data_IF_200610029167
#
_entry.id   IF_200610029167
#
_cell.length_a   1.000
_cell.length_b   1.000
_cell.length_c   1.000
_cell.angle_alpha   90.00
_cell.angle_beta   90.00
_cell.angle_gamma   90.00
#
_symmetry.space_group_name_H-M   'P 1'
#
loop_
_entity.id
_entity.type
_entity.pdbx_description
1 polymer ?
#
# COMPACT_ATOMS: atom_id res chain seq x y z
N UNK A 1 52.50 -64.04 16.00
CA UNK A 1 50.68 -62.86 16.11
C UNK A 1 51.15 -61.86 16.19
N UNK A 2 50.57 -61.14 14.42
CA UNK A 2 50.84 -59.57 14.71
C UNK A 2 49.30 -58.87 14.57
N UNK A 3 48.81 -58.71 15.96
CA UNK A 3 47.97 -58.05 15.90
C UNK A 3 47.41 -56.42 15.26
N UNK A 4 46.87 -56.47 14.04
CA UNK A 4 46.55 -55.30 13.42
C UNK A 4 45.63 -54.61 14.37
N UNK A 5 45.84 -53.40 14.92
CA UNK A 5 45.07 -52.68 15.42
C UNK A 5 44.20 -51.94 14.22
N UNK A 6 43.11 -51.79 14.12
CA UNK A 6 41.89 -50.68 13.43
C UNK A 6 41.33 -49.86 13.56
N UNK A 7 42.09 -48.57 13.62
CA UNK A 7 41.42 -47.45 14.06
C UNK A 7 40.37 -46.80 13.17
N UNK A 8 39.12 -46.76 13.53
CA UNK A 8 38.24 -46.75 12.85
C UNK A 8 37.60 -44.80 13.13
N UNK A 9 37.99 -44.56 11.92
CA UNK A 9 37.92 -43.10 12.21
C UNK A 9 36.70 -42.19 12.04
N UNK A 10 35.89 -42.12 13.31
CA UNK A 10 34.25 -41.40 13.02
C UNK A 10 34.39 -40.11 12.32
N UNK A 11 34.02 -39.83 11.14
CA UNK A 11 34.04 -38.54 10.82
C UNK A 11 32.27 -37.89 11.04
N UNK A 12 32.47 -37.06 11.71
CA UNK A 12 30.97 -36.45 12.26
C UNK A 12 31.17 -35.60 11.43
N UNK A 13 29.98 -35.64 10.14
CA UNK A 13 29.07 -35.17 9.27
C UNK A 13 28.40 -33.71 10.29
N UNK A 14 29.02 -32.08 10.30
CA UNK A 14 28.03 -31.65 11.08
C UNK A 14 27.08 -30.80 9.74
N UNK A 15 26.14 -30.97 9.63
CA UNK A 15 25.09 -30.52 8.47
C UNK A 15 25.09 -29.48 8.83
N UNK A 16 25.20 -28.09 8.18
CA UNK A 16 24.77 -27.16 8.36
C UNK A 16 23.17 -26.82 9.00
N UNK A 17 23.17 -26.11 10.19
CA UNK A 17 21.74 -25.87 10.59
C UNK A 17 21.69 -24.02 9.53
N UNK A 18 20.86 -24.77 8.47
CA UNK A 18 20.18 -23.71 7.69
C UNK A 18 18.91 -23.56 8.55
N UNK A 19 19.31 -22.10 9.30
CA UNK A 19 18.58 -21.66 9.47
C UNK A 19 17.20 -21.18 8.95
N UNK A 20 16.07 -21.63 8.73
CA UNK A 20 14.92 -21.17 8.25
C UNK A 20 13.99 -20.17 8.78
N UNK A 21 14.55 -19.01 7.77
CA UNK A 21 14.07 -17.65 7.79
C UNK A 21 12.55 -18.21 7.79
N UNK A 22 12.02 -17.22 9.04
CA UNK A 22 10.47 -17.57 9.75
C UNK A 22 9.59 -17.08 8.71
N UNK A 23 8.76 -17.55 8.47
CA UNK A 23 7.36 -17.13 7.53
C UNK A 23 7.15 -15.92 8.01
N UNK A 24 7.55 -14.57 7.04
CA UNK A 24 7.18 -12.87 7.42
C UNK A 24 5.21 -13.01 6.70
N UNK A 25 4.74 -13.35 8.29
CA UNK A 25 3.22 -12.83 8.01
C UNK A 25 3.02 -11.16 7.89
N UNK A 26 1.45 -11.17 7.31
CA UNK A 26 1.11 -9.51 7.62
C UNK A 26 0.86 -9.33 9.40
N UNK A 27 0.23 -10.18 9.71
CA UNK A 27 0.16 -10.20 11.21
C UNK A 27 0.57 -12.13 11.49
N UNK A 28 0.37 -12.72 13.02
CA UNK A 28 0.39 -13.64 13.55
C UNK A 28 -0.13 -14.44 13.10
N UNK A 29 -1.89 -14.58 12.45
CA UNK A 29 -2.48 -14.96 11.45
C UNK A 29 -2.80 -14.78 10.40
N UNK A 30 -2.59 -13.74 9.45
CA UNK A 30 -2.53 -13.73 8.78
C UNK A 30 -1.64 -13.54 7.91
N UNK A 31 -0.89 -14.55 6.87
CA UNK A 31 0.00 -14.71 6.21
C UNK A 31 0.12 -13.82 4.77
N UNK A 32 -1.44 -13.68 4.21
CA UNK A 32 -1.27 -12.90 2.71
C UNK A 32 -2.83 -13.19 2.63
N UNK A 33 -3.55 -11.57 1.64
CA UNK A 33 -4.93 -11.73 1.20
C UNK A 33 -4.72 -11.96 -0.53
N UNK A 34 -5.44 -12.15 -1.16
CA UNK A 34 -5.80 -12.55 -2.85
C UNK A 34 -6.97 -10.95 -3.04
N UNK A 35 -6.47 -10.24 -3.55
CA UNK A 35 -7.24 -9.31 -4.27
C UNK A 35 -7.31 -9.09 -5.96
N UNK A 36 -8.54 -8.69 -6.24
CA UNK A 36 -9.44 -8.71 -7.74
C UNK A 36 -8.41 -7.93 -8.20
N UNK A 37 -7.41 -8.13 -9.14
CA UNK A 37 -7.40 -6.36 -10.48
C UNK A 37 -7.51 -6.61 -11.43
N UNK A 38 -7.81 -6.10 -12.58
CA UNK A 38 -7.59 -6.24 -14.22
C UNK A 38 -7.61 -7.14 -15.09
N UNK A 39 -5.63 -7.48 -14.36
CA UNK A 39 -5.25 -8.63 -14.84
C UNK A 39 -5.39 -9.78 -14.13
N UNK A 40 -6.41 -9.75 -13.26
CA UNK A 40 -6.54 -11.33 -12.09
C UNK A 40 -6.23 -10.94 -10.56
N UNK A 41 -5.75 -11.68 -9.94
CA UNK A 41 -6.06 -11.90 -8.58
C UNK A 41 -4.46 -11.73 -8.66
N UNK A 42 -4.14 -11.31 -7.59
CA UNK A 42 -2.63 -10.98 -6.76
C UNK A 42 -2.95 -11.19 -5.49
N UNK A 43 -1.76 -11.95 -5.08
CA UNK A 43 -1.57 -11.68 -3.74
C UNK A 43 -0.77 -11.20 -3.17
N UNK A 44 -1.40 -10.61 -2.18
CA UNK A 44 -0.43 -9.35 -1.07
C UNK A 44 0.15 -10.90 -0.28
N UNK A 45 1.71 -10.14 0.17
CA UNK A 45 2.42 -10.93 1.16
C UNK A 45 3.36 -10.17 1.78
N UNK A 46 3.58 -9.90 2.68
CA UNK A 46 4.96 -9.39 2.89
C UNK A 46 6.79 -9.93 1.90
N UNK A 47 7.66 -9.44 1.97
CA UNK A 47 8.81 -9.92 1.22
C UNK A 47 9.04 -10.55 2.71
N UNK A 48 9.37 -11.98 1.94
CA UNK A 48 10.43 -13.17 2.70
C UNK A 48 11.72 -12.72 2.91
N UNK A 49 12.48 -12.22 2.29
CA UNK A 49 13.84 -11.57 2.17
C UNK A 49 13.91 -10.59 3.89
N UNK A 50 14.57 -10.83 4.99
CA UNK A 50 15.11 -10.29 6.00
C UNK A 50 15.76 -9.67 6.00
N UNK A 51 16.83 -9.33 4.93
CA UNK A 51 17.60 -8.61 4.31
C UNK A 51 16.61 -7.05 3.80
N UNK A 52 16.10 -7.98 2.93
CA UNK A 52 15.68 -6.44 1.81
C UNK A 52 15.50 -5.15 2.42
N UNK A 53 15.57 -4.46 1.85
CA UNK A 53 15.25 -2.53 2.44
C UNK A 53 14.31 -2.23 1.72
N UNK A 54 13.98 -0.95 2.07
CA UNK A 54 12.86 0.23 1.12
C UNK A 54 13.74 0.71 -0.04
N UNK A 55 12.82 0.74 -1.21
CA UNK A 55 13.37 1.51 -2.27
C UNK A 55 13.90 2.68 -2.03
N UNK A 56 15.18 2.87 -2.54
CA UNK A 56 15.65 3.87 -2.08
C UNK A 56 15.03 5.72 -2.15
N UNK A 57 14.00 5.80 -3.13
CA UNK A 57 13.24 6.60 -3.43
C UNK A 57 12.30 6.97 -2.10
N UNK A 58 11.91 5.87 -1.46
CA UNK A 58 11.17 5.67 -0.05
C UNK A 58 12.04 6.12 1.18
N UNK A 59 13.44 5.81 0.91
CA UNK A 59 14.31 5.56 2.21
C UNK A 59 14.82 7.35 2.23
N UNK A 60 14.72 8.27 1.42
CA UNK A 60 14.94 9.63 1.73
C UNK A 60 13.90 10.03 2.86
N UNK A 61 15.07 10.99 3.59
CA UNK A 61 14.12 11.29 4.84
C UNK A 61 13.97 12.85 4.77
N UNK A 62 14.92 13.45 4.31
CA UNK A 62 14.41 15.16 3.88
C UNK A 62 14.16 15.38 2.37
N UNK A 63 12.84 16.16 2.69
CA UNK A 63 12.78 16.91 1.65
C UNK A 63 12.43 18.16 1.01
N UNK A 64 12.38 19.01 0.20
CA UNK A 64 12.13 20.56 0.62
C UNK A 64 10.59 20.49 0.43
N UNK A 65 10.04 21.55 1.49
CA UNK A 65 9.22 22.14 1.26
C UNK A 65 9.10 23.24 1.42
N UNK A 66 7.89 23.90 0.13
CA UNK A 66 7.29 22.85 -0.35
C UNK A 66 8.31 22.68 -1.45
N UNK A 67 7.21 21.27 -1.86
CA UNK A 67 6.14 21.26 -2.22
C UNK A 67 5.65 19.76 -0.88
N UNK A 68 7.22 19.03 -0.20
CA UNK A 68 6.86 17.91 0.29
C UNK A 68 6.85 18.30 1.85
N UNK A 69 5.70 18.65 2.11
CA UNK A 69 5.82 19.05 3.83
C UNK A 69 5.25 17.90 4.79
N UNK A 70 5.45 17.81 6.00
CA UNK A 70 4.37 16.98 6.80
C UNK A 70 2.82 17.22 6.60
N UNK A 71 2.47 15.95 6.31
CA UNK A 71 0.67 16.23 6.35
C UNK A 71 0.39 16.20 7.28
N UNK A 72 -0.85 16.94 7.86
CA UNK A 72 -1.66 16.30 8.98
C UNK A 72 -2.01 14.93 9.25
N UNK A 73 -2.31 14.56 10.54
CA UNK A 73 -3.09 13.14 10.87
C UNK A 73 -4.71 13.29 9.94
N UNK A 74 -4.96 14.08 10.70
CA UNK A 74 -6.86 14.48 10.20
C UNK A 74 -7.09 15.46 8.67
N UNK A 75 -7.34 15.18 8.00
CA UNK A 75 -7.32 15.82 6.66
C UNK A 75 -8.41 17.07 6.84
N UNK A 76 -10.02 16.18 7.25
CA UNK A 76 -10.79 17.15 7.72
C UNK A 76 -11.52 16.72 8.73
N UNK A 77 -12.60 16.55 9.08
CA UNK A 77 -13.87 16.62 10.09
C UNK A 77 -14.71 15.24 9.53
N UNK A 78 -14.49 14.30 9.84
CA UNK A 78 -15.82 12.93 9.42
C UNK A 78 -14.46 12.47 8.32
N UNK A 79 -13.49 12.21 8.01
CA UNK A 79 -12.82 11.90 7.47
C UNK A 79 -11.49 10.37 8.22
N UNK A 80 -11.87 9.56 8.35
CA UNK A 80 -10.90 8.65 8.61
C UNK A 80 -9.76 8.19 8.24
N UNK A 81 -8.60 8.82 9.08
CA UNK A 81 -7.22 8.39 9.04
C UNK A 81 -7.10 6.99 9.30
N UNK A 82 -6.46 5.60 8.70
CA UNK A 82 -6.35 4.64 8.86
C UNK A 82 -4.96 4.15 8.75
N UNK A 83 -4.48 3.06 9.08
CA UNK A 83 -3.19 2.09 8.18
C UNK A 83 -3.19 1.17 7.76
N UNK A 84 -1.99 0.26 8.25
CA UNK A 84 -2.10 -0.67 6.90
C UNK A 84 -3.08 -2.00 6.98
N UNK A 85 -3.25 -2.44 8.49
CA UNK A 85 -4.43 -3.31 8.73
C UNK A 85 -5.62 -3.11 7.95
N UNK A 86 -5.95 -1.59 8.18
CA UNK A 86 -7.22 -0.93 7.89
C UNK A 86 -7.36 -0.92 6.15
N UNK A 87 -6.47 -0.87 5.76
CA UNK A 87 -6.32 -0.86 4.10
C UNK A 87 -6.28 -2.41 3.73
N UNK A 88 -5.39 -3.49 4.21
CA UNK A 88 -5.84 -4.61 3.74
C UNK A 88 -7.08 -5.10 4.22
N UNK A 89 -7.99 -5.21 5.48
CA UNK A 89 -9.08 -5.23 5.53
C UNK A 89 -10.01 -4.80 4.99
N UNK A 90 -9.89 -3.27 4.56
CA UNK A 90 -10.60 -2.38 3.16
C UNK A 90 -10.72 -3.18 1.99
N UNK A 91 -9.48 -3.85 1.44
CA UNK A 91 -9.05 -4.64 0.27
C UNK A 91 -9.95 -5.97 -0.06
N UNK A 92 -9.60 -6.91 1.38
CA UNK A 92 -10.19 -7.89 1.43
C UNK A 92 -12.29 -8.23 1.52
N UNK A 93 -12.70 -6.92 2.07
CA UNK A 93 -14.08 -6.65 1.45
C UNK A 93 -14.27 -5.76 0.07
N UNK A 94 -13.51 -6.16 -0.81
CA UNK A 94 -13.50 -5.44 -2.39
C UNK A 94 -13.39 -4.27 -2.25
N UNK A 95 -13.08 -3.44 -1.12
CA UNK A 95 -12.83 -2.13 -0.95
C UNK A 95 -12.30 -1.23 -1.90
N UNK A 96 -12.54 0.00 -3.03
CA UNK A 96 -11.89 0.60 -4.10
C UNK A 96 -10.87 1.64 -3.01
N UNK A 97 -9.90 1.46 -3.41
CA UNK A 97 -8.49 1.52 -3.56
C UNK A 97 -8.10 3.15 -4.45
N UNK A 98 -7.86 3.96 -4.26
CA UNK A 98 -7.77 5.12 -4.80
C UNK A 98 -6.06 5.97 -4.55
N UNK A 99 -5.37 5.41 -5.77
CA UNK A 99 -3.91 6.31 -5.88
C UNK A 99 -3.90 7.56 -6.64
N UNK A 100 -4.40 8.78 -5.51
CA UNK A 100 -4.42 9.75 -5.73
C UNK A 100 -3.16 10.71 -6.66
N UNK A 101 -2.01 9.96 -6.59
CA UNK A 101 -0.20 10.45 -6.91
C UNK A 101 -0.70 11.02 -8.14
N UNK A 102 0.27 11.38 -9.33
CA UNK A 102 0.03 11.48 -10.41
C UNK A 102 0.85 10.42 -11.24
N UNK A 103 0.57 9.82 -12.23
CA UNK A 103 0.82 9.13 -13.52
C UNK A 103 1.55 8.13 -13.06
N UNK A 104 3.12 8.93 -13.37
CA UNK A 104 3.93 8.21 -13.08
C UNK A 104 5.01 7.70 -11.92
N UNK A 105 4.23 8.44 -10.62
CA UNK A 105 4.37 7.48 -9.20
C UNK A 105 3.59 6.20 -9.93
N UNK A 106 2.41 5.88 -9.98
CA UNK A 106 1.72 5.05 -9.80
C UNK A 106 2.24 4.03 -11.00
N UNK A 107 2.65 4.30 -12.51
CA UNK A 107 3.27 3.53 -13.25
C UNK A 107 4.19 2.56 -12.61
N UNK A 108 5.34 3.60 -11.92
CA UNK A 108 6.51 2.85 -11.03
C UNK A 108 6.34 1.96 -9.89
N UNK A 109 5.54 2.28 -9.95
CA UNK A 109 4.53 1.24 -8.51
C UNK A 109 3.45 0.86 -8.08
N UNK A 110 2.61 0.85 -6.95
CA UNK A 110 1.05 1.12 -6.86
C UNK A 110 0.69 -0.29 -5.67
N UNK A 111 -0.54 -0.12 -5.08
CA UNK A 111 -0.72 -0.96 -4.36
C UNK A 111 -1.84 -1.73 -5.19
N UNK A 112 -1.86 -2.96 -4.86
CA UNK A 112 -2.47 -3.96 -5.70
C UNK A 112 -3.78 -4.01 -6.03
N UNK A 113 -5.10 -3.36 -7.56
CA UNK A 113 -5.81 -3.28 -7.12
C UNK A 113 -6.35 -1.77 -7.17
N UNK A 114 -5.12 -1.10 -7.02
CA UNK A 114 -5.37 0.57 -6.95
C UNK A 114 -5.80 0.99 -8.29
N UNK A 115 -7.49 2.06 -8.10
CA UNK A 115 -7.45 2.58 -9.60
C UNK A 115 -6.60 3.82 -9.27
N UNK A 116 -5.77 4.33 -10.58
CA UNK A 116 -5.37 5.69 -10.47
C UNK A 116 -5.83 6.83 -10.90
N UNK A 117 -6.48 7.74 -10.15
CA UNK A 117 -7.57 9.14 -9.90
C UNK A 117 -6.31 10.37 -9.90
N UNK A 118 -6.04 10.85 -10.19
CA UNK A 118 -4.81 12.24 -9.97
C UNK A 118 -5.57 12.97 -8.99
N UNK A 119 -4.56 13.22 -7.86
CA UNK A 119 -5.20 14.30 -7.28
C UNK A 119 -5.84 15.73 -7.78
N UNK A 120 -5.41 16.21 -9.04
CA UNK A 120 -5.53 16.92 -9.94
C UNK A 120 -7.05 16.75 -11.22
N UNK A 121 -7.28 15.76 -10.79
CA UNK A 121 -8.27 14.99 -11.83
C UNK A 121 -9.29 14.82 -11.15
N UNK A 122 -9.22 14.11 -9.70
CA UNK A 122 -10.37 13.63 -8.62
C UNK A 122 -11.99 14.37 -8.95
N UNK A 123 -11.72 15.71 -8.94
CA UNK A 123 -13.07 16.52 -8.50
C UNK A 123 -13.78 16.29 -9.87
N UNK A 124 -13.23 15.85 -11.41
CA UNK A 124 -13.91 15.66 -12.04
C UNK A 124 -13.85 14.46 -12.81
N UNK A 125 -13.56 13.60 -11.96
CA UNK A 125 -13.97 12.07 -12.30
C UNK A 125 -14.52 11.61 -11.29
N UNK A 126 -15.65 12.07 -10.45
CA UNK A 126 -16.51 11.38 -9.21
C UNK A 126 -17.67 10.97 -9.26
N UNK A 127 -17.60 10.72 -10.45
CA UNK A 127 -18.76 9.54 -11.87
C UNK A 127 -18.06 8.19 -11.23
N UNK A 128 -16.83 8.20 -11.21
CA UNK A 128 -15.97 6.62 -11.13
C UNK A 128 -16.37 5.97 -9.77
N UNK A 129 -16.61 6.94 -8.92
CA UNK A 129 -16.57 6.64 -7.29
C UNK A 129 -18.05 6.98 -6.63
N UNK A 130 -19.13 6.62 -7.56
CA UNK A 130 -20.43 6.61 -7.21
C UNK A 130 -21.19 7.49 -7.53
N UNK A 131 -20.88 9.25 -7.65
CA UNK A 131 -21.10 10.23 -8.04
C UNK A 131 -21.88 10.62 -9.14
N UNK A 132 -23.27 11.10 -9.44
CA UNK A 132 -23.91 11.54 -10.71
C UNK A 132 -23.76 13.41 -11.06
N UNK A 133 -23.36 12.97 -12.04
CA UNK A 133 -22.63 14.59 -13.02
C UNK A 133 -23.90 15.23 -13.15
N UNK A 134 -24.39 16.12 -12.34
CA UNK A 134 -25.67 17.04 -13.24
C UNK A 134 -24.72 19.00 -13.09
N UNK A 135 -25.50 19.59 -12.95
CA UNK A 135 -25.30 20.70 -12.62
C UNK A 135 -24.11 21.06 -11.64
N UNK A 136 -24.40 20.08 -9.82
CA UNK A 136 -23.24 19.85 -9.36
C UNK A 136 -23.70 18.05 -9.26
N UNK A 137 -22.66 17.87 -8.77
CA UNK A 137 -21.97 16.67 -8.21
C UNK A 137 -23.24 15.64 -7.09
N UNK A 138 -24.06 14.85 -7.28
CA UNK A 138 -25.13 14.86 -6.70
C UNK A 138 -24.03 13.26 -6.25
N UNK A 139 -23.56 12.85 -4.95
CA UNK A 139 -22.78 12.21 -4.09
C UNK A 139 -23.80 11.12 -3.60
N UNK A 140 -25.15 11.36 -3.66
CA UNK A 140 -26.20 10.27 -2.66
C UNK A 140 -25.49 8.67 -2.26
N UNK A 141 -25.35 8.51 -3.96
CA UNK A 141 -24.65 7.15 -3.92
C UNK A 141 -23.16 6.65 -4.02
N UNK A 142 -22.37 7.73 -3.21
CA UNK A 142 -20.89 7.59 -3.19
C UNK A 142 -20.38 6.64 -2.76
N UNK A 143 -19.35 5.93 -3.94
CA UNK A 143 -18.88 4.80 -2.57
C UNK A 143 -18.10 4.98 -1.51
N UNK A 144 -17.59 4.24 -0.73
CA UNK A 144 -16.79 4.45 0.36
C UNK A 144 -15.19 3.97 -0.60
N UNK A 145 -14.46 5.06 -0.24
CA UNK A 145 -13.09 4.98 -0.82
C UNK A 145 -11.81 5.43 -0.14
N UNK A 146 -10.71 4.53 -0.27
CA UNK A 146 -9.53 4.65 0.30
C UNK A 146 -8.52 5.57 -0.40
N UNK A 147 -8.26 6.85 -0.65
CA UNK A 147 -6.78 7.47 -0.71
C UNK A 147 -5.78 6.94 -0.06
N UNK A 148 -4.78 7.15 -1.07
CA UNK A 148 -3.43 7.23 -0.64
C UNK A 148 -2.35 8.02 -1.65
N UNK A 149 -1.13 8.32 -0.93
CA UNK A 149 -0.04 8.84 -2.27
C UNK A 149 1.38 8.57 -1.47
N UNK A 150 2.28 9.39 -1.48
CA UNK A 150 3.75 8.53 -1.53
C UNK A 150 4.14 8.36 0.30
N UNK A 151 3.43 9.21 1.31
CA UNK A 151 3.95 9.05 2.29
C UNK A 151 3.69 10.52 3.33
N UNK A 152 4.15 10.36 4.33
CA UNK A 152 3.73 11.45 5.73
C UNK A 152 4.20 12.81 5.36
N UNK A 153 4.93 13.39 3.76
CA UNK A 153 5.29 14.38 3.35
C UNK A 153 4.96 14.56 2.01
N UNK A 154 3.64 13.42 1.79
CA UNK A 154 3.20 13.98 0.42
C UNK A 154 1.63 14.55 0.57
N UNK A 155 1.40 16.09 -0.09
CA UNK A 155 0.11 16.29 0.14
C UNK A 155 -0.78 15.93 -1.13
N UNK A 156 -0.34 14.91 -2.06
CA UNK A 156 -1.55 14.80 -3.26
C UNK A 156 -2.67 13.98 -2.66
N UNK A 157 -2.58 13.22 -1.91
CA UNK A 157 -3.90 12.56 -1.49
C UNK A 157 -5.21 13.67 -0.37
N UNK A 158 -4.08 14.27 0.32
CA UNK A 158 -4.89 15.52 1.31
C UNK A 158 -5.79 16.40 0.63
N UNK A 159 -5.10 17.20 -0.84
CA UNK A 159 -5.38 17.99 -1.60
C UNK A 159 -6.51 17.35 -2.48
N UNK A 160 -6.57 15.96 -2.84
CA UNK A 160 -7.69 15.26 -3.37
C UNK A 160 -8.95 14.76 -3.02
N UNK A 161 -8.52 14.67 -1.79
CA UNK A 161 -9.57 14.90 -0.53
C UNK A 161 -10.42 15.97 -0.14
N UNK A 162 -9.68 17.21 0.02
CA UNK A 162 -10.20 18.52 0.07
C UNK A 162 -11.16 19.23 -1.36
N UNK A 163 -10.57 18.53 -2.40
CA UNK A 163 -11.56 18.38 -3.30
C UNK A 163 -12.86 17.84 -3.52
N UNK A 164 -12.40 16.89 -3.16
CA UNK A 164 -13.68 15.92 -3.09
C UNK A 164 -14.78 16.76 -1.97
N UNK A 165 -14.40 16.67 -0.78
CA UNK A 165 -15.09 17.11 -0.16
C UNK A 165 -15.67 18.96 -0.59
N UNK A 166 -14.90 19.65 -1.58
CA UNK A 166 -15.69 20.96 -1.67
C UNK A 166 -16.73 20.22 -2.92
N UNK A 167 -16.78 19.32 -3.64
CA UNK A 167 -17.90 18.75 -4.22
C UNK A 167 -18.82 18.45 -3.82
N UNK A 168 -19.18 17.81 -2.53
CA UNK A 168 -19.89 17.69 -1.65
C UNK A 168 -19.87 15.64 -1.95
N UNK A 169 -18.44 15.78 -1.95
CA UNK A 169 -18.59 14.08 -1.49
C UNK A 169 -18.27 13.39 0.35
N UNK A 170 -19.50 12.82 0.84
CA UNK A 170 -19.23 12.72 1.75
C UNK A 170 -17.79 12.66 2.91
N UNK A 171 -17.79 12.96 3.99
CA UNK A 171 -16.70 12.81 4.18
C UNK A 171 -16.58 11.34 5.36
N UNK A 172 -17.74 11.07 5.78
CA UNK A 172 -17.69 9.98 6.28
C UNK A 172 -17.82 8.14 5.25
N UNK A 173 -17.55 8.73 3.93
CA UNK A 173 -16.93 7.71 3.03
C UNK A 173 -16.06 7.75 2.28
N UNK A 174 -15.04 8.58 3.13
CA UNK A 174 -13.25 8.66 2.56
C UNK A 174 -12.91 7.91 3.78
N UNK A 175 -11.51 7.19 3.49
CA UNK A 175 -11.12 6.62 3.82
C UNK A 175 -9.21 7.08 3.59
N UNK A 176 -8.67 7.93 4.32
CA UNK A 176 -7.27 8.60 4.22
C UNK A 176 -6.09 7.92 4.50
N UNK A 177 -5.25 6.78 3.84
CA UNK A 177 -4.01 6.20 4.06
C UNK A 177 -2.82 6.93 4.55
N UNK A 178 -2.78 7.43 5.46
CA UNK A 178 -1.61 8.11 5.55
C UNK A 178 -0.15 7.93 5.03
N UNK A 179 -0.15 6.85 5.41
CA UNK A 179 1.24 6.78 5.49
C UNK A 179 1.56 6.08 3.75
N UNK A 180 0.76 5.85 3.10
CA UNK A 180 1.42 5.82 1.72
C UNK A 180 2.33 4.79 1.19
N UNK A 181 2.57 4.54 -0.05
CA UNK A 181 3.63 3.94 -0.48
C UNK A 181 4.45 3.52 0.34
N UNK A 182 4.88 4.43 1.06
CA UNK A 182 6.59 4.89 1.66
C UNK A 182 5.97 3.82 3.27
N UNK A 183 4.68 3.76 3.70
CA UNK A 183 4.28 2.79 4.91
C UNK A 183 4.00 1.66 4.30
N UNK A 184 3.79 1.00 3.33
CA UNK A 184 3.49 -0.07 2.73
C UNK A 184 4.72 -0.80 2.49
N UNK A 185 5.32 -0.03 1.82
CA UNK A 185 7.12 -0.73 1.37
C UNK A 185 8.26 -1.10 2.56
N UNK A 186 7.84 -0.20 3.50
CA UNK A 186 8.28 -0.04 4.64
C UNK A 186 8.24 -1.65 5.36
N UNK A 187 7.37 -1.82 5.34
CA UNK A 187 6.53 -3.09 5.92
C UNK A 187 6.84 -4.66 4.82
N UNK A 188 7.39 -3.92 3.85
CA UNK A 188 8.15 -5.21 2.99
C UNK A 188 6.34 -5.89 2.00
N UNK A 189 4.92 -5.16 2.12
CA UNK A 189 4.02 -5.21 1.30
C UNK A 189 4.01 -5.23 -0.25
N UNK A 190 4.07 -6.57 -0.96
CA UNK A 190 3.46 -6.26 -2.43
C UNK A 190 2.96 -5.05 -2.83
N UNK A 191 4.13 -4.57 -4.16
CA UNK A 191 3.53 -3.63 -4.68
C UNK A 191 4.24 -3.72 -6.96
N UNK A 192 2.77 -3.28 -7.30
CA UNK A 192 2.78 -3.69 -8.67
C UNK A 192 3.35 -2.90 -9.57
N UNK A 193 3.57 -2.77 -10.75
CA UNK A 193 3.62 -1.83 -12.09
C UNK A 193 1.82 -1.64 -12.17
N UNK A 194 2.13 -0.08 -12.00
CA UNK A 194 0.61 0.81 -12.33
C UNK A 194 0.43 0.35 -13.47
N UNK A 195 -1.12 0.57 -14.28
CA UNK A 195 -1.04 0.91 -15.83
C UNK A 195 -1.58 2.03 -16.04
N UNK A 196 -0.98 3.05 -17.32
CA UNK A 196 -1.83 3.61 -18.24
C UNK A 196 -3.08 4.04 -18.09
N UNK A 197 -3.69 4.68 -17.38
CA UNK A 197 -5.58 4.63 -17.47
C UNK A 197 -5.85 5.55 -18.50
#
# INVERSE_FOLDING_TARGET
>A
MKNVLILTLMVFFVAPLVAQAGNVGITKDLMSITVQTEKGPIKIIRNQDNKAVINPGFAKTSRKCPPFCVQPHTVAPGVQTVGELEVIKFMEKGGLIIDARTVEWHVKGTIPGSKSIPYTQIASRLNEIGCKKGAKWDCSNAKTVLLFCNGLWCGQSPTAIRAMLREGYPASKILYYRNGMQGWQSLGLTVIEGEMS
#
